data_IF_329378715781
#
_entry.id   IF_329378715781
#
_cell.length_a   1.000
_cell.length_b   1.000
_cell.length_c   1.000
_cell.angle_alpha   90.00
_cell.angle_beta   90.00
_cell.angle_gamma   90.00
#
_symmetry.space_group_name_H-M   'P 1'
#
loop_
_entity.id
_entity.type
_entity.pdbx_description
1 polymer ?
#
# COMPACT_ATOMS: atom_id res chain seq x y z
N UNK A 1 -13.54 -18.99 40.99
CA UNK A 1 -12.78 -19.25 39.55
C UNK A 1 -13.19 -18.06 38.58
N UNK A 2 -12.89 -16.52 38.83
CA UNK A 2 -12.55 -15.71 37.48
C UNK A 2 -11.44 -15.15 37.53
N UNK A 3 -11.27 -14.60 36.33
CA UNK A 3 -10.46 -13.67 36.37
C UNK A 3 -9.39 -13.59 35.03
N UNK A 4 -9.01 -14.75 34.25
CA UNK A 4 -8.17 -15.30 32.82
C UNK A 4 -8.89 -14.89 31.77
N UNK A 5 -10.10 -14.93 31.65
CA UNK A 5 -10.43 -14.69 30.47
C UNK A 5 -10.83 -13.17 29.73
N UNK A 6 -10.97 -12.51 30.79
CA UNK A 6 -10.64 -10.38 30.63
C UNK A 6 -9.37 -9.89 29.79
N UNK A 7 -8.58 -10.59 29.50
CA UNK A 7 -7.19 -10.07 29.12
C UNK A 7 -6.54 -9.77 27.89
N UNK A 8 -7.59 -10.71 27.41
CA UNK A 8 -7.54 -10.77 25.81
C UNK A 8 -8.71 -10.15 24.15
N UNK A 9 -9.83 -9.52 25.34
CA UNK A 9 -10.84 -9.00 25.60
C UNK A 9 -10.85 -7.67 25.18
N UNK A 10 -9.80 -6.61 25.48
CA UNK A 10 -9.80 -5.56 25.08
C UNK A 10 -9.29 -4.86 23.35
N UNK A 11 -10.17 -4.67 23.30
CA UNK A 11 -9.93 -4.32 21.42
C UNK A 11 -9.20 -3.27 21.56
N UNK A 12 -8.35 -3.92 21.01
CA UNK A 12 -7.05 -2.46 20.63
C UNK A 12 -8.04 -1.29 20.25
N UNK A 13 -8.16 -0.14 20.54
CA UNK A 13 -8.69 1.00 20.11
C UNK A 13 -7.69 1.50 19.22
N UNK A 14 -8.57 1.09 17.74
CA UNK A 14 -7.95 1.54 16.48
C UNK A 14 -8.26 2.72 16.12
N UNK A 15 -6.76 4.13 16.11
CA UNK A 15 -7.30 5.14 15.81
C UNK A 15 -7.04 5.69 13.94
N UNK A 16 -8.33 5.85 13.64
CA UNK A 16 -7.96 6.43 11.81
C UNK A 16 -7.22 7.42 12.03
N UNK A 17 -6.21 7.42 11.15
CA UNK A 17 -4.99 8.33 11.09
C UNK A 17 -4.82 8.97 9.57
N UNK A 18 -5.64 7.96 8.31
CA UNK A 18 -5.04 8.37 6.88
C UNK A 18 -5.55 7.97 6.73
N UNK A 19 -6.90 8.22 5.06
CA UNK A 19 -7.66 8.03 4.66
C UNK A 19 -6.98 7.95 3.00
N UNK A 20 -6.91 6.97 1.73
CA UNK A 20 -6.67 6.92 0.51
C UNK A 20 -7.51 6.64 -0.09
N UNK A 21 -7.99 7.23 -1.04
CA UNK A 21 -9.21 6.69 -2.21
C UNK A 21 -8.88 6.89 -3.38
N UNK A 22 -8.88 5.46 -3.95
CA UNK A 22 -8.08 5.68 -5.59
C UNK A 22 -9.44 5.50 -6.13
N UNK A 23 -9.83 6.22 -7.32
CA UNK A 23 -10.52 5.98 -8.24
C UNK A 23 -9.95 5.40 -9.81
N UNK A 24 -11.07 4.74 -10.54
CA UNK A 24 -11.10 4.35 -11.65
C UNK A 24 -12.35 4.70 -12.48
N UNK A 25 -12.72 5.08 -13.70
CA UNK A 25 -13.57 4.47 -14.35
C UNK A 25 -13.00 3.82 -15.52
N UNK A 26 -14.20 3.24 -16.06
CA UNK A 26 -14.06 1.96 -17.18
C UNK A 26 -12.84 2.32 -18.40
N UNK A 27 -12.55 3.39 -18.14
CA UNK A 27 -11.68 3.74 -19.06
C UNK A 27 -10.02 3.93 -18.30
N UNK A 28 -9.72 3.81 -17.10
CA UNK A 28 -8.88 3.80 -16.33
C UNK A 28 -8.00 4.96 -16.15
N UNK A 29 -9.04 6.21 -16.27
CA UNK A 29 -8.83 7.38 -15.68
C UNK A 29 -8.87 7.35 -14.27
N UNK A 30 -7.88 8.13 -13.71
CA UNK A 30 -7.58 7.32 -12.32
C UNK A 30 -7.54 8.92 -11.28
N UNK A 31 -7.93 9.17 -10.23
CA UNK A 31 -7.63 10.37 -9.27
C UNK A 31 -7.03 9.47 -7.82
N UNK A 32 -6.33 10.02 -6.91
CA UNK A 32 -6.10 9.41 -5.85
C UNK A 32 -6.63 10.92 -5.13
N UNK A 33 -7.23 10.65 -4.19
CA UNK A 33 -7.37 11.35 -2.86
C UNK A 33 -6.56 11.08 -1.53
N UNK A 34 -6.47 11.86 -0.79
CA UNK A 34 -6.17 11.76 1.35
C UNK A 34 -7.02 12.58 1.87
N UNK A 35 -7.30 11.78 3.21
CA UNK A 35 -8.22 12.44 3.83
C UNK A 35 -7.80 12.32 5.75
N UNK A 36 -7.02 13.34 5.65
CA UNK A 36 -6.33 13.33 7.53
C UNK A 36 -7.88 13.35 8.19
N UNK A 37 -7.73 12.32 8.97
CA UNK A 37 -8.81 11.71 9.78
C UNK A 37 -8.27 11.93 11.20
N UNK A 38 -7.02 12.04 11.28
CA UNK A 38 -6.43 12.66 12.76
C UNK A 38 -5.47 14.20 12.81
N UNK A 39 -5.50 14.54 13.56
CA UNK A 39 -4.71 16.08 13.85
C UNK A 39 -3.52 15.56 14.32
N UNK A 40 -2.83 14.67 14.78
CA UNK A 40 -1.41 14.19 14.77
C UNK A 40 -0.76 13.24 13.63
N UNK A 41 -1.36 13.22 12.60
CA UNK A 41 -0.56 13.01 11.49
C UNK A 41 0.63 13.18 11.07
N UNK A 42 1.43 12.27 10.74
CA UNK A 42 2.84 12.75 10.39
C UNK A 42 3.82 12.29 8.86
N UNK A 43 4.25 12.72 8.18
CA UNK A 43 4.54 12.25 6.80
C UNK A 43 5.18 10.83 6.84
N UNK A 44 5.86 10.23 7.92
CA UNK A 44 5.70 8.87 7.75
C UNK A 44 5.15 7.88 7.81
N UNK A 45 3.03 8.42 8.17
CA UNK A 45 2.23 7.48 8.13
C UNK A 45 1.97 7.42 6.62
N UNK A 46 2.29 8.33 5.26
CA UNK A 46 1.92 8.49 4.12
C UNK A 46 2.69 6.96 3.50
N UNK A 47 4.24 6.64 4.09
CA UNK A 47 5.05 5.19 3.80
C UNK A 47 4.11 4.03 4.61
N UNK A 48 4.06 4.15 5.35
CA UNK A 48 3.23 3.14 6.39
C UNK A 48 1.59 2.59 5.39
N UNK A 49 0.73 3.88 4.64
CA UNK A 49 -0.13 3.63 3.95
C UNK A 49 0.27 2.79 3.10
N UNK A 50 1.12 2.64 2.34
CA UNK A 50 1.83 2.37 0.92
C UNK A 50 1.75 1.43 1.05
N UNK A 51 2.75 0.80 2.50
CA UNK A 51 3.49 -0.79 2.43
C UNK A 51 2.29 -1.50 3.29
N UNK A 52 1.61 -1.01 4.15
CA UNK A 52 0.36 -1.82 4.19
C UNK A 52 -0.68 -2.14 3.20
N UNK A 53 -0.89 -1.40 2.43
CA UNK A 53 -1.70 -1.29 1.33
C UNK A 53 -1.37 -2.51 0.40
N UNK A 54 -0.07 -2.05 0.29
CA UNK A 54 0.60 -2.90 -0.71
C UNK A 54 0.41 -4.53 -0.32
N UNK A 55 0.84 -4.72 0.59
CA UNK A 55 0.94 -6.08 1.71
C UNK A 55 -0.52 -6.56 0.89
N UNK A 56 -1.55 -5.72 1.24
CA UNK A 56 -2.92 -6.02 1.15
C UNK A 56 -3.36 -6.29 0.13
N UNK A 57 -2.83 -5.75 -0.56
CA UNK A 57 -3.32 -5.98 -2.54
C UNK A 57 -2.53 -7.23 -2.72
N UNK A 58 -1.72 -7.65 -2.70
CA UNK A 58 -0.82 -8.69 -2.90
C UNK A 58 -1.88 -10.44 -2.32
N UNK A 59 -2.37 -10.05 -1.16
CA UNK A 59 -3.21 -11.31 -0.48
C UNK A 59 -4.72 -11.23 -1.47
N UNK A 60 -5.21 -9.66 -1.76
CA UNK A 60 -6.55 -10.06 -2.61
C UNK A 60 -6.06 -10.22 -4.11
N UNK A 61 -5.24 -10.72 -4.25
CA UNK A 61 -4.86 -10.47 -5.99
C UNK A 61 -4.84 -12.32 -5.84
N UNK A 62 -3.94 -12.77 -4.47
CA UNK A 62 -4.14 -14.50 -4.57
C UNK A 62 -3.56 -15.01 -5.29
N UNK A 63 -1.97 -15.27 -5.80
CA UNK A 63 -1.28 -16.24 -6.56
C UNK A 63 -1.63 -17.75 -7.08
N UNK A 64 -2.41 -18.18 -5.95
CA UNK A 64 -2.63 -19.64 -5.86
C UNK A 64 -3.85 -19.59 -7.01
N UNK A 65 -4.43 -18.59 -7.40
CA UNK A 65 -5.69 -18.73 -8.07
C UNK A 65 -4.72 -18.57 -9.70
N UNK A 66 -5.58 -19.69 -10.60
CA UNK A 66 -4.73 -19.25 -11.78
C UNK A 66 -4.98 -17.65 -12.62
N UNK A 67 -6.12 -17.42 -12.29
CA UNK A 67 -6.32 -16.44 -13.07
C UNK A 67 -6.06 -14.80 -12.25
N UNK A 68 -4.59 -15.05 -11.48
CA UNK A 68 -4.36 -13.67 -10.46
C UNK A 68 -2.94 -14.10 -10.82
N UNK A 69 -1.90 -15.05 -11.17
CA UNK A 69 -0.57 -14.62 -11.17
C UNK A 69 -0.45 -13.83 -12.02
N UNK A 70 -0.67 -13.18 -13.30
CA UNK A 70 -1.07 -12.58 -14.26
C UNK A 70 -0.29 -10.99 -13.40
N UNK A 71 -1.53 -10.94 -12.63
CA UNK A 71 -1.79 -9.47 -11.72
C UNK A 71 -0.39 -9.27 -10.34
N UNK A 72 -0.66 -10.21 -9.87
CA UNK A 72 0.60 -10.63 -8.94
C UNK A 72 1.55 -9.77 -9.60
N UNK A 73 2.37 -11.19 -10.66
CA UNK A 73 3.81 -10.56 -11.37
C UNK A 73 3.57 -9.10 -12.17
N UNK A 74 2.59 -8.92 -12.40
CA UNK A 74 2.93 -7.22 -12.83
C UNK A 74 2.68 -6.02 -11.62
N UNK A 75 2.19 -6.67 -10.68
CA UNK A 75 1.82 -5.90 -9.02
C UNK A 75 3.51 -5.49 -8.78
N UNK A 76 4.26 -7.07 -8.86
CA UNK A 76 5.75 -7.38 -7.96
C UNK A 76 7.02 -6.32 -9.14
N UNK A 77 6.51 -6.16 -10.25
CA UNK A 77 7.00 -5.86 -11.42
C UNK A 77 7.11 -3.96 -11.42
N UNK A 78 5.88 -4.02 -11.22
CA UNK A 78 6.04 -1.79 -10.90
C UNK A 78 6.24 -1.92 -10.15
N UNK A 79 6.63 -2.38 -8.88
CA UNK A 79 7.20 -2.23 -7.62
C UNK A 79 8.95 -2.23 -8.14
N UNK A 80 9.38 -3.32 -8.50
CA UNK A 80 10.73 -3.39 -8.41
C UNK A 80 11.17 -2.02 -9.69
N UNK A 81 10.65 -1.91 -10.75
CA UNK A 81 10.65 -0.49 -11.68
C UNK A 81 10.85 0.77 -10.67
N UNK A 82 9.80 0.86 -9.64
CA UNK A 82 10.18 2.12 -9.08
C UNK A 82 11.18 2.08 -8.31
N UNK A 83 11.34 1.16 -7.42
CA UNK A 83 12.81 0.59 -6.56
C UNK A 83 14.21 0.85 -7.15
N UNK A 84 14.17 0.51 -8.29
CA UNK A 84 15.54 0.46 -9.14
C UNK A 84 15.59 2.17 -9.39
N UNK A 85 14.55 2.96 -9.69
CA UNK A 85 14.31 4.13 -10.18
C UNK A 85 14.68 5.69 -9.24
N UNK A 86 15.25 6.32 -9.66
CA UNK A 86 15.32 7.45 -8.77
C UNK A 86 13.86 8.20 -8.71
N UNK A 87 13.25 8.63 -7.82
CA UNK A 87 11.64 9.09 -7.38
C UNK A 87 11.66 10.08 -6.53
N UNK A 88 13.49 10.87 -6.42
CA UNK A 88 13.22 12.07 -5.27
C UNK A 88 12.91 12.92 -5.44
N UNK A 89 12.21 13.48 -7.34
CA UNK A 89 12.48 14.51 -8.02
C UNK A 89 10.84 14.59 -8.02
N UNK A 90 10.05 13.57 -6.98
CA UNK A 90 8.65 13.31 -7.93
C UNK A 90 8.17 12.87 -9.31
N UNK A 91 8.98 12.26 -9.60
CA UNK A 91 8.75 11.80 -11.18
C UNK A 91 7.19 11.28 -11.78
N UNK A 92 7.01 11.10 -12.90
CA UNK A 92 6.16 10.34 -13.41
C UNK A 92 5.87 8.65 -12.80
N UNK A 93 5.31 8.21 -11.83
CA UNK A 93 5.56 6.98 -11.40
C UNK A 93 4.80 5.79 -12.62
N UNK A 94 3.68 6.58 -12.60
CA UNK A 94 2.99 5.47 -13.96
C UNK A 94 3.98 5.29 -15.21
N UNK A 95 4.79 6.27 -15.54
CA UNK A 95 5.90 6.09 -16.78
C UNK A 95 6.97 4.48 -16.44
N UNK A 96 7.36 5.22 -14.70
CA UNK A 96 8.45 4.05 -13.93
C UNK A 96 7.54 2.87 -13.90
N UNK A 97 6.63 2.75 -13.61
CA UNK A 97 5.84 1.11 -12.96
C UNK A 97 5.41 0.59 -14.55
N UNK A 98 6.22 1.25 -15.46
CA UNK A 98 5.13 0.62 -16.88
C UNK A 98 3.54 0.47 -16.97
N UNK A 99 3.00 1.62 -16.80
CA UNK A 99 1.10 1.48 -16.48
C UNK A 99 1.20 2.66 -17.56
N UNK A 100 1.72 3.67 -18.19
CA UNK A 100 1.30 4.75 -18.31
C UNK A 100 0.33 5.17 -19.71
N UNK A 101 0.60 3.52 -20.92
CA UNK A 101 0.15 3.48 -21.62
C UNK A 101 -1.43 2.94 -21.41
N UNK A 102 -1.62 2.67 -20.59
CA UNK A 102 -3.12 1.58 -20.02
C UNK A 102 -3.98 2.78 -18.92
N UNK A 103 -3.14 3.29 -17.71
CA UNK A 103 -3.82 4.33 -16.72
C UNK A 103 -3.09 5.82 -16.68
N UNK A 104 -4.20 6.81 -16.99
CA UNK A 104 -4.46 8.15 -16.78
C UNK A 104 -4.40 8.98 -15.59
N UNK A 105 -3.25 9.87 -15.43
CA UNK A 105 -3.94 10.80 -14.00
C UNK A 105 -4.86 11.96 -14.67
N UNK A 106 -6.18 11.59 -14.49
CA UNK A 106 -7.03 12.65 -14.99
C UNK A 106 -8.88 12.05 -13.95
N UNK A 107 -9.23 13.20 -13.98
CA UNK A 107 -10.55 12.96 -12.86
C UNK A 107 -11.50 12.30 -13.76
N UNK A 108 -12.24 11.21 -12.99
CA UNK A 108 -12.95 10.27 -13.62
C UNK A 108 -14.40 11.09 -14.13
N UNK A 109 -14.86 10.53 -15.18
CA UNK A 109 -15.85 11.42 -16.54
C UNK A 109 -16.79 10.09 -16.45
N UNK A 110 -17.70 9.78 -15.35
CA UNK A 110 -18.35 8.50 -15.66
C UNK A 110 -19.02 7.72 -14.62
N UNK A 111 -19.17 6.60 -14.38
CA UNK A 111 -19.12 5.75 -13.77
C UNK A 111 -17.65 5.32 -13.38
N UNK A 112 -17.74 5.30 -11.28
CA UNK A 112 -16.53 5.48 -11.21
C UNK A 112 -16.67 4.23 -10.05
N UNK A 113 -15.43 3.56 -9.67
CA UNK A 113 -15.13 2.46 -8.68
C UNK A 113 -14.04 2.90 -8.02
N UNK A 114 -14.39 2.98 -6.47
CA UNK A 114 -13.37 3.83 -5.46
C UNK A 114 -12.90 2.31 -4.76
N UNK A 115 -11.52 2.56 -4.58
CA UNK A 115 -10.51 1.46 -4.00
C UNK A 115 -10.33 2.55 -2.44
N UNK A 116 -10.82 2.08 -1.53
CA UNK A 116 -10.60 3.21 -0.12
C UNK A 116 -9.60 2.01 1.02
N UNK A 117 -8.62 3.13 1.17
CA UNK A 117 -7.85 2.15 2.07
C UNK A 117 -7.91 3.25 3.52
N UNK A 118 -7.82 2.56 4.57
CA UNK A 118 -7.83 3.41 6.05
C UNK A 118 -6.76 3.14 6.83
N UNK A 119 -5.82 3.65 7.00
CA UNK A 119 -4.58 3.22 7.98
C UNK A 119 -5.19 3.91 9.63
N UNK A 120 -5.05 2.44 10.38
CA UNK A 120 -5.32 2.83 11.92
C UNK A 120 -3.90 2.64 12.79
N UNK A 121 -4.17 3.64 13.79
CA UNK A 121 -2.64 3.50 15.11
C UNK A 121 -3.56 2.65 15.61
N UNK A 122 -2.64 1.28 15.82
CA UNK A 122 -2.89 0.06 17.21
C UNK A 122 -1.75 0.56 18.02
N UNK A 123 -1.20 1.40 17.97
CA UNK A 123 -0.03 1.74 19.55
C UNK A 123 1.26 2.55 18.38
N UNK A 124 1.81 2.86 19.17
CA UNK A 124 3.28 3.77 18.71
C UNK A 124 4.06 3.11 17.17
N UNK A 125 4.07 1.54 17.19
CA UNK A 125 4.64 1.27 16.56
C UNK A 125 3.74 0.35 15.26
N UNK A 126 2.79 -0.38 15.70
CA UNK A 126 1.81 -0.88 15.29
C UNK A 126 0.40 -0.13 14.70
N UNK A 127 0.68 -0.72 13.03
CA UNK A 127 -0.73 0.03 12.12
C UNK A 127 -1.52 -1.00 11.65
N UNK A 128 -2.43 -0.97 11.28
CA UNK A 128 -3.87 -2.22 10.76
C UNK A 128 -4.16 -1.16 9.46
N UNK A 129 -4.82 -1.94 8.44
CA UNK A 129 -5.36 -1.32 6.77
C UNK A 129 -6.52 -2.10 7.05
N UNK A 130 -7.68 -0.72 6.98
CA UNK A 130 -8.85 -1.54 6.01
C UNK A 130 -8.97 -1.34 4.96
N UNK A 131 -9.73 -1.90 3.75
CA UNK A 131 -9.90 -1.77 2.52
C UNK A 131 -10.86 -2.05 1.86
N UNK A 132 -11.72 -1.39 1.20
CA UNK A 132 -12.75 -1.58 0.49
C UNK A 132 -12.32 -1.65 -0.66
N UNK A 133 -12.30 -2.86 -1.47
CA UNK A 133 -12.40 -3.11 -2.83
C UNK A 133 -13.55 -3.22 -3.34
N UNK A 134 -13.84 -3.23 -4.53
CA UNK A 134 -14.87 -2.77 -5.44
C UNK A 134 -14.94 -4.29 -5.65
N UNK A 135 -16.29 -4.97 -5.96
CA UNK A 135 -16.65 -5.88 -6.46
C UNK A 135 -16.81 -6.10 -8.22
N UNK A 136 -16.45 -5.14 -8.30
CA UNK A 136 -16.40 -4.93 -9.85
C UNK A 136 -15.37 -4.65 -10.46
N UNK A 137 -14.29 -4.39 -9.42
CA UNK A 137 -13.10 -3.81 -9.67
C UNK A 137 -12.02 -5.11 -10.51
N UNK A 138 -11.47 -4.83 -11.33
CA UNK A 138 -10.55 -6.11 -12.13
C UNK A 138 -9.29 -6.12 -11.23
N UNK A 139 -8.66 -7.15 -11.37
CA UNK A 139 -7.66 -7.89 -10.51
C UNK A 139 -6.37 -7.04 -11.06
N UNK A 140 -6.73 -6.28 -12.40
CA UNK A 140 -5.77 -5.44 -12.72
C UNK A 140 -5.43 -4.19 -12.00
N UNK A 141 -6.72 -3.42 -12.01
CA UNK A 141 -7.39 -2.31 -11.30
C UNK A 141 -6.50 -2.40 -9.81
N UNK A 142 -6.37 -3.55 -9.38
CA UNK A 142 -5.99 -3.44 -7.63
C UNK A 142 -4.74 -3.87 -8.47
N UNK A 143 -3.59 -4.74 -8.87
CA UNK A 143 -2.58 -4.49 -9.10
C UNK A 143 -1.95 -2.95 -9.30
N UNK A 144 -2.87 -2.10 -10.50
CA UNK A 144 -2.24 -0.85 -10.43
C UNK A 144 -2.82 0.38 -9.70
N UNK A 145 -3.63 -0.01 -8.63
CA UNK A 145 -3.79 0.50 -7.57
C UNK A 145 -2.33 0.93 -6.71
N UNK A 146 -1.48 0.39 -6.06
CA UNK A 146 -0.51 0.48 -5.48
C UNK A 146 0.65 1.56 -6.42
N UNK A 147 1.04 1.46 -7.44
CA UNK A 147 1.75 2.44 -7.81
C UNK A 147 1.04 3.95 -7.71
N UNK A 148 0.10 3.95 -8.18
CA UNK A 148 -1.07 5.18 -8.02
C UNK A 148 -0.96 5.45 -6.69
N UNK A 149 -1.08 4.53 -5.35
CA UNK A 149 -1.37 4.97 -4.34
C UNK A 149 0.05 6.11 -3.90
N UNK A 150 1.21 4.76 -4.69
CA UNK A 150 3.05 5.42 -4.54
C UNK A 150 3.47 6.99 -4.82
N UNK A 151 2.44 7.50 -6.55
CA UNK A 151 2.46 8.77 -7.28
C UNK A 151 1.70 9.74 -6.58
N UNK A 152 0.76 9.05 -5.42
CA UNK A 152 -0.20 10.24 -4.55
C UNK A 152 0.34 10.91 -3.72
N UNK A 153 1.43 9.36 -2.45
CA UNK A 153 2.20 9.83 -1.31
C UNK A 153 3.02 10.83 -1.44
N UNK A 154 4.18 10.88 -3.04
CA UNK A 154 5.36 11.17 -2.73
C UNK A 154 5.14 13.00 -2.60
N UNK A 155 4.05 13.90 -3.00
CA UNK A 155 3.87 15.25 -3.04
C UNK A 155 4.23 15.32 -1.42
N UNK A 156 3.86 14.39 -0.09
CA UNK A 156 3.97 14.34 1.00
C UNK A 156 5.24 13.84 2.09
N UNK A 157 6.08 13.95 1.44
CA UNK A 157 7.35 12.83 1.94
C UNK A 157 8.67 14.16 1.04
N UNK A 158 9.08 14.12 2.02
CA UNK A 158 10.34 14.14 1.96
C UNK A 158 11.49 14.12 1.22
N UNK A 159 12.83 14.15 0.76
CA UNK A 159 13.97 13.40 0.10
C UNK A 159 13.97 12.24 0.70
N UNK A 160 14.34 12.11 2.23
CA UNK A 160 15.10 11.10 2.79
C UNK A 160 13.69 9.98 3.38
N UNK A 161 12.08 10.11 3.71
CA UNK A 161 11.58 9.82 3.36
C UNK A 161 10.95 8.83 2.73
N UNK A 162 11.28 9.47 1.20
CA UNK A 162 11.65 8.87 0.35
C UNK A 162 12.62 7.69 -0.11
N UNK A 163 13.71 8.10 0.37
CA UNK A 163 14.99 6.77 0.46
C UNK A 163 14.28 5.57 1.50
N UNK A 164 13.36 5.98 2.38
CA UNK A 164 13.14 5.19 3.45
C UNK A 164 12.17 4.07 2.88
N UNK A 165 11.25 5.03 2.24
CA UNK A 165 9.48 4.26 1.26
C UNK A 165 10.70 3.50 0.14
N UNK A 166 11.65 4.04 -0.75
CA UNK A 166 12.10 2.63 -1.55
C UNK A 166 12.93 1.46 -0.95
N UNK A 167 13.44 1.58 0.30
CA UNK A 167 14.10 0.53 0.89
C UNK A 167 13.06 -0.44 1.17
N UNK A 168 12.04 0.47 2.33
CA UNK A 168 11.11 -0.34 2.71
C UNK A 168 10.43 -1.59 1.45
N UNK A 169 9.51 -0.77 0.23
CA UNK A 169 9.25 -1.61 -0.81
C UNK A 169 10.46 -2.59 -1.46
N UNK A 170 11.43 -2.74 -1.51
CA UNK A 170 12.66 -3.29 -2.35
C UNK A 170 12.54 -4.75 -0.70
N UNK A 171 12.52 -4.30 0.10
CA UNK A 171 12.55 -5.45 1.46
C UNK A 171 11.38 -6.09 1.49
N UNK A 172 10.13 -5.49 0.76
CA UNK A 172 8.88 -6.09 1.04
C UNK A 172 8.98 -6.95 -0.37
N UNK A 173 9.33 -6.46 -1.47
CA UNK A 173 9.46 -6.77 -2.83
C UNK A 173 10.19 -8.50 -2.96
N UNK A 174 11.46 -8.29 -2.44
CA UNK A 174 12.06 -9.34 -2.10
C UNK A 174 11.68 -10.81 -1.57
N UNK A 175 10.83 -10.09 -0.06
CA UNK A 175 10.73 -11.08 0.84
C UNK A 175 9.01 -12.06 0.06
N UNK A 176 8.24 -11.01 -0.75
CA UNK A 176 7.08 -11.86 -1.31
C UNK A 176 7.23 -12.63 -2.78
N UNK A 177 8.78 -11.91 -3.21
CA UNK A 177 9.34 -13.10 -4.47
C UNK A 177 9.58 -14.19 -4.08
N UNK A 178 10.12 -14.34 -2.48
CA UNK A 178 10.99 -15.50 -2.33
C UNK A 178 10.06 -16.49 -1.42
N UNK A 179 8.69 -15.93 -1.10
CA UNK A 179 7.77 -16.80 -0.16
C UNK A 179 7.25 -17.89 -0.82
N UNK A 180 7.00 -19.05 -0.80
CA UNK A 180 5.87 -19.93 -1.36
C UNK A 180 4.90 -20.17 -0.51
N UNK A 181 4.59 -19.76 0.48
CA UNK A 181 3.94 -19.56 1.84
C UNK A 181 2.45 -18.32 1.79
N UNK A 182 2.10 -18.09 0.88
CA UNK A 182 0.86 -17.10 0.48
C UNK A 182 -0.27 -16.79 1.76
N UNK A 183 -0.01 -17.73 2.66
CA UNK A 183 -1.63 -18.18 2.92
C UNK A 183 -0.98 -17.50 5.01
N UNK A 184 -0.05 -17.33 5.44
CA UNK A 184 0.23 -16.99 6.63
C UNK A 184 -0.18 -15.69 6.74
N UNK A 185 -1.08 -15.13 7.16
CA UNK A 185 -2.06 -13.53 7.33
C UNK A 185 -0.86 -13.01 8.75
N UNK A 186 -0.35 -13.56 9.38
CA UNK A 186 0.67 -13.15 10.69
C UNK A 186 2.05 -12.72 10.09
N UNK A 187 2.16 -13.57 8.81
CA UNK A 187 3.27 -13.06 8.21
C UNK A 187 3.26 -11.70 7.35
N UNK A 188 1.89 -11.70 7.05
CA UNK A 188 1.87 -10.74 5.81
C UNK A 188 1.51 -9.07 6.89
N UNK A 189 0.68 -9.24 7.56
CA UNK A 189 0.17 -8.43 8.94
C UNK A 189 1.91 -7.63 8.67
N UNK A 190 3.30 -8.55 9.63
CA UNK A 190 3.90 -8.11 10.03
C UNK A 190 5.60 -7.64 9.22
N UNK A 191 5.17 -8.09 7.73
CA UNK A 191 6.16 -7.70 6.51
C UNK A 191 6.44 -6.13 6.50
N UNK A 192 5.50 -5.10 6.51
CA UNK A 192 4.97 -3.88 6.09
C UNK A 192 5.49 -3.32 7.59
N UNK A 193 5.31 -3.56 8.53
CA UNK A 193 6.25 -3.27 9.78
C UNK A 193 7.62 -3.38 9.52
N UNK A 194 7.74 -4.47 9.87
CA UNK A 194 9.46 -5.02 9.42
C UNK A 194 9.99 -3.80 8.87
N UNK A 195 9.80 -4.07 7.28
CA UNK A 195 10.35 -3.26 6.54
C UNK A 195 10.03 -1.71 6.73
N UNK A 196 9.75 -1.13 6.89
CA UNK A 196 9.42 -0.14 7.63
C UNK A 196 10.66 0.55 8.79
N UNK A 197 10.27 -0.50 9.59
CA UNK A 197 11.78 -0.32 11.09
C UNK A 197 12.80 -0.84 10.50
N UNK A 198 13.20 -1.52 9.88
CA UNK A 198 14.40 -1.85 9.07
C UNK A 198 14.89 -0.09 8.02
N UNK A 199 13.90 0.31 7.57
CA UNK A 199 14.26 1.30 6.74
C UNK A 199 14.65 2.22 7.01
N UNK A 200 14.07 2.47 8.25
CA UNK A 200 14.51 4.13 9.50
C UNK A 200 15.79 3.18 10.18
N UNK A 201 15.79 2.57 10.31
CA UNK A 201 17.22 2.35 11.04
C UNK A 201 18.14 2.43 10.24
N UNK A 202 18.15 1.82 9.19
CA UNK A 202 19.35 2.44 8.14
C UNK A 202 19.37 3.79 7.39
N UNK A 203 18.31 4.55 7.75
CA UNK A 203 18.66 5.72 7.19
C UNK A 203 19.21 6.83 8.44
N UNK A 204 19.74 6.19 10.34
CA UNK A 204 20.28 6.99 10.87
C UNK A 204 21.43 6.59 10.92
N UNK A 205 22.37 5.52 9.77
CA UNK A 205 23.54 5.04 10.22
C UNK A 205 23.99 6.04 8.59
#
# INVERSE_FOLDING_TARGET
MGILTNLFSSKRKQIPILKATITFDDDNNTSIEFEKLHSGLVSPEYIRMVLHYYAKMLVNIDPNQPDSINAYDLLLTSIDNIVISDITENPNILKIADIDDVVRLAKPTGQYYSFIAILYSLSGLLRHISTEIPTNGTLQQVAFSVPILIHGVLQFLNANEIQILQRALTLMNERYRKSNDYNDLKTWESVPINAFLASIIASED
#
